data_IF_343494081608
#
_entry.id   IF_343494081608
#
_cell.length_a   1.000
_cell.length_b   1.000
_cell.length_c   1.000
_cell.angle_alpha   90.00
_cell.angle_beta   90.00
_cell.angle_gamma   90.00
#
_symmetry.space_group_name_H-M   'P 1'
#
loop_
_entity.id
_entity.type
_entity.pdbx_description
1 polymer ?
#
# COMPACT_ATOMS: atom_id res chain seq x y z
N UNK A 1 0.36 6.12 -4.07
CA UNK A 1 0.80 5.34 -5.01
C UNK A 1 0.02 4.47 -5.70
N UNK A 2 -0.03 4.36 -7.03
CA UNK A 2 -0.57 4.14 -7.90
C UNK A 2 0.62 2.45 -8.35
N UNK A 3 0.24 1.64 -8.41
CA UNK A 3 1.34 0.62 -9.47
C UNK A 3 0.69 -0.20 -9.71
N UNK A 4 0.98 -1.17 -10.69
CA UNK A 4 0.79 -2.52 -11.13
C UNK A 4 1.96 -3.75 -10.96
N UNK A 5 3.11 -3.21 -10.73
CA UNK A 5 4.53 -3.87 -10.06
C UNK A 5 4.52 -4.61 -8.37
N UNK A 6 4.51 -5.25 -8.18
CA UNK A 6 5.19 -6.05 -6.56
C UNK A 6 6.43 -5.59 -6.99
N UNK A 7 6.96 -5.78 -7.43
CA UNK A 7 9.00 -5.29 -7.55
C UNK A 7 9.10 -4.19 -7.18
N UNK A 8 8.03 -2.88 -8.15
CA UNK A 8 8.48 -1.77 -7.91
C UNK A 8 7.48 -1.02 -6.65
N UNK A 9 6.43 -1.90 -5.96
CA UNK A 9 5.70 -1.09 -4.52
C UNK A 9 7.01 -1.76 -3.74
N UNK A 10 7.64 -2.58 -3.83
CA UNK A 10 9.06 -3.38 -2.88
C UNK A 10 9.93 -2.54 -2.90
N UNK A 11 10.51 -2.07 -3.84
CA UNK A 11 11.86 -0.54 -4.63
C UNK A 11 11.19 0.50 -3.74
N UNK A 12 9.80 1.31 -3.96
CA UNK A 12 9.45 2.43 -3.42
C UNK A 12 9.21 2.26 -2.02
N UNK A 13 8.66 1.38 -1.24
CA UNK A 13 7.95 1.44 0.24
C UNK A 13 8.71 2.26 0.87
N UNK A 14 10.22 1.79 0.87
CA UNK A 14 11.19 3.10 2.19
C UNK A 14 10.92 4.53 1.67
N UNK A 15 11.11 4.99 0.47
CA UNK A 15 11.10 6.33 0.10
C UNK A 15 9.97 6.59 0.72
N UNK A 16 8.64 6.09 0.21
CA UNK A 16 7.28 6.53 0.79
C UNK A 16 7.36 7.03 2.06
N UNK A 17 7.54 5.94 2.73
CA UNK A 17 7.11 6.19 4.17
C UNK A 17 8.13 6.93 5.17
N UNK A 18 9.56 6.97 4.57
CA UNK A 18 10.33 7.86 4.85
C UNK A 18 9.66 9.43 4.53
N UNK A 19 9.30 9.83 3.28
CA UNK A 19 8.52 10.75 2.50
C UNK A 19 7.26 11.48 3.77
N UNK A 20 6.83 10.58 3.92
CA UNK A 20 5.52 10.50 4.58
C UNK A 20 5.46 10.76 6.42
N UNK A 21 6.61 10.30 6.93
CA UNK A 21 6.80 10.21 8.65
C UNK A 21 5.86 8.97 8.85
N UNK A 22 5.96 9.10 10.28
CA UNK A 22 5.34 8.28 11.66
C UNK A 22 4.70 8.29 11.57
N UNK A 23 3.55 9.75 11.69
CA UNK A 23 2.00 9.93 12.11
C UNK A 23 1.49 10.43 10.95
N UNK A 24 1.91 9.94 9.59
CA UNK A 24 1.03 9.72 8.01
C UNK A 24 0.71 8.55 7.41
N UNK A 25 -0.05 8.79 6.36
CA UNK A 25 -0.01 7.64 5.91
C UNK A 25 0.22 7.33 4.35
N UNK A 26 -0.16 6.54 3.69
CA UNK A 26 0.33 6.29 2.30
C UNK A 26 -0.70 5.07 2.11
N UNK A 27 -0.90 5.82 0.72
CA UNK A 27 -2.44 4.70 0.06
C UNK A 27 -1.48 3.78 -1.55
N UNK A 28 -1.85 2.91 -0.85
CA UNK A 28 -1.36 2.12 -2.01
C UNK A 28 -2.50 1.58 -3.22
N UNK A 29 -2.34 1.94 -4.36
CA UNK A 29 -3.43 1.43 -5.27
C UNK A 29 -3.32 0.79 -6.33
N UNK A 30 -4.19 -0.17 -6.28
CA UNK A 30 -4.07 -1.39 -7.71
C UNK A 30 -4.99 -1.88 -8.32
N UNK A 31 -4.67 -2.41 -9.93
CA UNK A 31 -6.10 -2.51 -10.43
C UNK A 31 -7.05 -3.61 -10.53
N UNK A 32 -8.35 -3.59 -9.83
CA UNK A 32 -9.18 -3.96 -9.60
C UNK A 32 -9.00 -5.57 -10.35
N UNK A 33 -8.80 -6.76 -10.13
CA UNK A 33 -9.12 -8.05 -11.27
C UNK A 33 -10.06 -8.07 -11.92
N UNK A 34 -11.46 -7.52 -11.84
CA UNK A 34 -12.27 -7.27 -12.85
C UNK A 34 -12.09 -5.94 -13.72
N UNK A 35 -11.18 -5.16 -13.50
CA UNK A 35 -10.89 -4.37 -14.41
C UNK A 35 -10.52 -4.58 -16.07
N UNK A 36 -9.31 -6.06 -15.91
CA UNK A 36 -8.97 -6.66 -16.88
C UNK A 36 -7.32 -6.15 -17.18
N UNK A 37 -6.81 -5.09 -16.51
CA UNK A 37 -5.64 -4.83 -16.48
C UNK A 37 -4.35 -5.58 -15.64
N UNK A 38 -3.60 -5.83 -16.46
CA UNK A 38 -2.38 -7.08 -15.77
C UNK A 38 -1.71 -6.77 -14.99
N UNK A 39 -2.02 -7.48 -13.76
CA UNK A 39 -1.24 -6.57 -12.53
C UNK A 39 -0.87 -7.92 -11.77
N UNK A 40 0.56 -8.11 -10.81
CA UNK A 40 0.89 -9.30 -10.00
C UNK A 40 0.54 -8.67 -8.52
N UNK A 41 -0.29 -7.74 -8.29
CA UNK A 41 -0.74 -6.81 -6.99
C UNK A 41 -2.04 -7.43 -7.06
N UNK A 42 -2.41 -8.08 -5.47
CA UNK A 42 -3.64 -8.06 -4.98
C UNK A 42 -3.39 -7.19 -3.73
N UNK A 43 -4.39 -7.25 -2.61
CA UNK A 43 -5.04 -6.92 -1.66
C UNK A 43 -3.82 -7.69 -0.63
N UNK A 44 -4.03 -8.89 -0.74
CA UNK A 44 -2.81 -9.28 0.36
C UNK A 44 -1.16 -9.34 -0.06
N UNK A 45 -1.06 -9.10 -1.78
CA UNK A 45 0.14 -9.06 -2.26
C UNK A 45 0.74 -7.76 -1.26
N UNK A 46 -0.38 -7.05 -1.32
CA UNK A 46 0.03 -4.73 -0.40
C UNK A 46 0.54 -5.76 0.61
N UNK A 47 -0.27 -6.24 1.32
CA UNK A 47 -0.32 -6.70 2.78
C UNK A 47 1.00 -7.34 2.85
N UNK A 48 1.51 -8.33 2.39
CA UNK A 48 3.02 -9.47 2.70
C UNK A 48 3.77 -8.28 2.45
N UNK A 49 3.99 -6.71 1.49
CA UNK A 49 4.55 -6.18 1.36
C UNK A 49 4.84 -5.21 2.79
N UNK A 50 3.69 -4.65 3.00
CA UNK A 50 3.72 -3.74 3.97
C UNK A 50 3.47 -4.07 5.46
N UNK A 51 3.54 -4.90 5.81
CA UNK A 51 3.26 -5.83 7.49
C UNK A 51 4.76 -6.09 7.43
N UNK A 52 5.42 -6.45 7.16
CA UNK A 52 6.62 -6.89 7.80
C UNK A 52 7.59 -6.20 7.83
N UNK A 53 7.01 -4.65 7.60
CA UNK A 53 7.98 -3.32 7.32
C UNK A 53 7.32 -2.11 8.79
N UNK A 54 6.47 -2.77 9.42
CA UNK A 54 5.77 -2.58 10.86
C UNK A 54 4.75 -1.39 10.54
N UNK A 55 4.43 -1.54 9.22
CA UNK A 55 3.10 -0.56 8.20
C UNK A 55 1.76 -1.27 8.49
N UNK A 56 0.81 -0.83 8.94
CA UNK A 56 -0.68 -1.85 8.83
C UNK A 56 -1.66 -1.07 7.74
N UNK A 57 -2.41 -1.74 7.28
CA UNK A 57 -3.52 -1.56 6.81
C UNK A 57 -4.71 -0.94 7.49
N UNK A 58 -5.27 0.13 7.43
CA UNK A 58 -6.22 0.89 7.85
C UNK A 58 -7.61 0.81 7.56
N UNK A 59 -7.95 0.44 6.02
CA UNK A 59 -8.65 0.97 5.29
C UNK A 59 -8.85 0.69 4.09
N UNK A 60 -9.57 -0.06 3.09
CA UNK A 60 -9.47 -0.52 1.89
C UNK A 60 -10.48 0.20 1.45
N UNK A 61 -10.72 0.53 0.56
CA UNK A 61 -11.64 1.51 -0.32
C UNK A 61 -11.44 1.53 -2.17
N UNK A 62 -12.36 1.04 -2.53
CA UNK A 62 -12.25 1.63 -3.91
C UNK A 62 -12.32 2.91 -4.82
N UNK A 63 -11.06 3.29 -5.41
CA UNK A 63 -10.71 4.44 -5.65
C UNK A 63 -11.67 4.92 -6.60
N UNK A 64 -12.48 4.35 -7.81
CA UNK A 64 -12.72 3.69 -9.35
C UNK A 64 -13.27 2.92 -9.84
N UNK A 65 -13.89 2.40 -10.93
CA UNK A 65 -13.80 1.19 -11.55
C UNK A 65 -13.02 0.46 -11.71
N UNK A 66 -11.76 1.21 -11.99
CA UNK A 66 -10.67 0.35 -12.06
C UNK A 66 -9.45 -0.13 -10.94
N UNK A 67 -9.08 1.00 -10.00
CA UNK A 67 -8.16 1.30 -9.05
C UNK A 67 -8.76 1.10 -7.37
N UNK A 68 -8.53 -0.08 -6.91
CA UNK A 68 -8.63 -0.33 -4.96
C UNK A 68 -7.54 0.25 -4.56
N UNK A 69 -7.38 0.98 -3.74
CA UNK A 69 -6.92 1.69 -2.33
C UNK A 69 -6.81 1.29 -1.23
N UNK A 70 -5.66 0.91 -0.94
CA UNK A 70 -5.32 0.61 1.06
C UNK A 70 -4.44 1.57 1.77
N UNK A 71 -5.20 1.63 2.46
CA UNK A 71 -4.55 2.75 3.10
C UNK A 71 -3.68 2.27 4.54
N UNK A 72 -2.54 2.42 4.49
CA UNK A 72 -2.07 1.83 5.13
C UNK A 72 -0.97 3.35 6.52
N UNK A 73 -0.76 2.61 7.81
CA UNK A 73 0.08 3.61 8.93
C UNK A 73 0.96 2.47 9.38
N UNK A 74 1.69 3.14 10.05
CA UNK A 74 2.80 3.01 11.17
C UNK A 74 2.29 2.24 12.09
N UNK A 75 2.81 1.57 12.71
CA UNK A 75 1.60 0.71 13.81
C UNK A 75 1.68 1.48 14.69
N UNK A 76 0.96 1.26 15.71
CA UNK A 76 1.14 2.41 16.77
C UNK A 76 2.28 2.35 17.91
N UNK A 77 2.56 0.79 18.18
CA UNK A 77 3.90 0.58 18.96
C UNK A 77 4.87 0.63 18.10
N UNK A 78 5.57 0.82 16.81
CA UNK A 78 6.87 1.54 16.23
C UNK A 78 6.18 3.56 15.73
N UNK A 79 5.17 3.64 16.67
CA UNK A 79 5.56 5.08 16.80
C UNK A 79 6.36 6.15 17.84
N UNK A 80 7.49 7.02 17.44
CA UNK A 80 8.00 7.39 18.54
C UNK A 80 6.67 8.27 19.71
N UNK A 81 7.31 7.94 20.52
CA UNK A 81 6.31 8.80 21.61
C UNK A 81 5.68 10.22 21.72
#
# INVERSE_FOLDING_TARGET
MFTTSRARLEKRWDALTAAVGPAGAVWVAWPKRASGVTTDITEDVVRDVVLPTGWVDVKVAAIDETWSGLRCVLRRDHRPP
#
